data_IF_712244257514
#
_entry.id   IF_712244257514
#
_cell.length_a   1.000
_cell.length_b   1.000
_cell.length_c   1.000
_cell.angle_alpha   90.00
_cell.angle_beta   90.00
_cell.angle_gamma   90.00
#
_symmetry.space_group_name_H-M   'P 1'
#
loop_
_entity.id
_entity.type
_entity.pdbx_description
1 polymer ?
#
# COMPACT_ATOMS: atom_id res chain seq x y z
N UNK A 1 -9.74 1.39 0.29
CA UNK A 1 -9.60 2.68 1.03
C UNK A 1 -8.45 3.70 0.28
N UNK A 2 -8.76 4.85 -0.08
CA UNK A 2 -7.50 5.86 -0.09
C UNK A 2 -7.74 7.11 0.51
N UNK A 3 -6.92 7.55 1.13
CA UNK A 3 -6.52 8.93 1.97
C UNK A 3 -5.16 9.14 2.37
N UNK A 4 -5.15 9.49 3.65
CA UNK A 4 -3.79 10.15 4.03
C UNK A 4 -3.58 9.14 5.37
N UNK A 5 -2.15 8.98 5.29
CA UNK A 5 -1.80 8.23 6.24
C UNK A 5 -0.91 8.83 7.03
N UNK A 6 -0.88 9.20 8.72
CA UNK A 6 -0.06 10.09 9.05
C UNK A 6 0.75 9.13 10.38
N UNK A 7 1.42 9.71 11.06
CA UNK A 7 2.63 9.64 11.71
C UNK A 7 3.59 10.88 12.43
N UNK A 8 2.73 11.35 13.46
CA UNK A 8 3.87 12.53 13.68
C UNK A 8 3.73 13.97 13.05
N UNK A 9 4.61 14.33 12.54
CA UNK A 9 4.69 15.06 11.37
C UNK A 9 4.40 14.96 9.68
N UNK A 10 4.65 13.48 9.84
CA UNK A 10 4.51 12.74 8.53
C UNK A 10 3.27 12.55 8.13
N UNK A 11 3.04 13.05 6.73
CA UNK A 11 1.60 12.17 5.99
C UNK A 11 2.21 12.46 5.04
N UNK A 12 1.60 10.73 4.60
CA UNK A 12 1.16 9.95 3.03
C UNK A 12 0.79 10.40 2.22
N UNK A 13 0.42 11.12 1.09
CA UNK A 13 -0.89 11.40 0.25
C UNK A 13 -0.72 11.50 -0.93
N UNK A 14 -1.29 10.75 -2.28
CA UNK A 14 -2.27 9.81 -1.35
C UNK A 14 -1.91 8.34 -1.34
N UNK A 15 -2.45 7.55 -0.26
CA UNK A 15 -2.16 6.52 0.79
C UNK A 15 -3.30 5.55 0.35
N UNK A 16 -3.27 4.17 -0.42
CA UNK A 16 -3.98 3.28 -0.04
C UNK A 16 -3.49 2.03 0.70
N UNK A 17 -4.47 1.11 1.58
CA UNK A 17 -4.78 0.41 1.83
C UNK A 17 -5.81 -0.40 1.95
N UNK A 18 -5.90 -1.64 2.35
CA UNK A 18 -7.52 -2.60 2.38
C UNK A 18 -7.85 -2.68 4.12
N UNK A 19 -8.92 -2.27 4.58
CA UNK A 19 -9.56 -2.89 5.70
C UNK A 19 -10.41 -3.84 5.50
N UNK A 20 -10.09 -5.13 6.21
CA UNK A 20 -10.64 -6.73 6.24
C UNK A 20 -11.88 -6.47 7.11
N UNK A 21 -13.19 -7.47 6.60
CA UNK A 21 -14.38 -7.60 7.20
C UNK A 21 -13.91 -8.24 9.19
N UNK A 22 -12.88 -8.78 9.28
CA UNK A 22 -12.65 -9.31 10.87
C UNK A 22 -11.84 -8.26 11.40
N UNK A 23 -11.55 -6.56 10.69
CA UNK A 23 -10.87 -5.59 11.96
C UNK A 23 -9.42 -5.30 11.96
N UNK A 24 -8.66 -6.59 10.67
CA UNK A 24 -7.27 -6.59 9.95
C UNK A 24 -7.11 -5.99 9.18
N UNK A 25 -6.21 -5.24 9.34
CA UNK A 25 -5.72 -3.92 8.08
C UNK A 25 -4.76 -4.33 6.93
N UNK A 26 -4.69 -4.20 6.11
CA UNK A 26 -3.43 -4.52 4.84
C UNK A 26 -2.88 -3.52 4.53
N UNK A 27 -1.23 -2.83 4.57
CA UNK A 27 -0.52 -2.13 4.22
C UNK A 27 0.60 -2.35 3.93
N UNK A 28 1.36 -2.79 2.81
CA UNK A 28 2.60 -3.28 2.46
C UNK A 28 3.67 -1.93 2.33
N UNK A 29 2.93 -0.34 2.39
CA UNK A 29 3.61 0.46 2.00
C UNK A 29 3.98 1.60 2.91
N UNK A 30 3.57 1.61 4.01
CA UNK A 30 3.18 2.24 5.35
C UNK A 30 5.13 2.23 5.60
N UNK A 31 5.53 1.35 5.45
CA UNK A 31 7.01 1.47 6.20
C UNK A 31 7.97 1.53 5.14
N UNK A 32 7.70 1.87 3.75
CA UNK A 32 8.69 2.32 3.23
C UNK A 32 8.32 3.63 3.35
N UNK A 33 7.33 4.65 3.28
CA UNK A 33 7.14 6.00 3.24
C UNK A 33 7.48 6.75 4.83
N UNK A 34 6.85 6.14 5.66
CA UNK A 34 6.89 6.11 7.18
C UNK A 34 8.45 6.03 7.88
N UNK A 35 9.22 7.24 8.61
CA UNK A 35 10.32 6.65 9.20
C UNK A 35 9.74 6.97 10.48
N UNK A 36 9.74 6.23 11.19
CA UNK A 36 9.92 5.47 13.01
C UNK A 36 10.06 4.06 12.83
N UNK A 37 10.49 3.67 14.35
CA UNK A 37 9.78 2.40 14.92
C UNK A 37 8.94 1.82 14.74
N UNK A 38 9.17 0.01 14.67
CA UNK A 38 7.43 -0.24 14.75
C UNK A 38 6.31 -0.08 14.05
N UNK A 39 6.79 0.16 12.91
CA UNK A 39 5.48 0.78 11.50
C UNK A 39 4.84 -0.49 11.24
N UNK A 40 3.30 -0.48 10.64
CA UNK A 40 3.01 -1.18 9.69
C UNK A 40 3.44 -1.69 8.94
N UNK A 41 3.25 -3.22 8.54
CA UNK A 41 3.60 -4.02 7.90
C UNK A 41 2.88 -5.05 7.18
N UNK A 42 2.31 -5.50 6.24
CA UNK A 42 1.70 -6.64 5.85
C UNK A 42 0.20 -6.64 6.51
N UNK A 43 -0.62 -7.36 7.00
CA UNK A 43 -1.51 -7.65 7.73
C UNK A 43 -1.34 -7.39 9.12
N UNK A 44 -2.30 -6.42 9.96
CA UNK A 44 -1.48 -6.44 11.25
C UNK A 44 -3.43 -5.92 11.67
N UNK A 45 -3.57 -5.73 12.99
CA UNK A 45 -4.80 -5.35 13.88
C UNK A 45 -4.02 -4.04 14.32
N UNK A 46 -5.18 -3.19 13.62
CA UNK A 46 -4.65 -1.26 13.86
C UNK A 46 -4.47 -1.00 15.41
N UNK A 47 -5.04 -1.52 16.05
CA UNK A 47 -4.86 -1.51 17.78
C UNK A 47 -3.51 -1.60 18.02
N UNK A 48 -2.57 -2.42 17.49
CA UNK A 48 -1.45 -3.02 17.40
C UNK A 48 -0.47 -1.14 17.47
N UNK A 49 -1.10 -0.08 16.61
CA UNK A 49 -0.12 0.83 16.21
C UNK A 49 -1.31 2.11 16.37
N UNK A 50 -1.82 2.21 17.48
CA UNK A 50 -2.70 3.31 17.54
C UNK A 50 -2.07 4.35 17.49
N UNK A 51 -0.68 5.54 17.06
CA UNK A 51 -0.35 6.08 16.76
C UNK A 51 -0.16 6.47 15.29
N UNK A 52 -0.40 5.50 14.19
CA UNK A 52 -0.68 5.64 13.03
C UNK A 52 -2.14 5.89 12.27
N UNK A 53 -2.33 6.93 12.26
CA UNK A 53 -3.79 7.59 12.01
C UNK A 53 -4.07 7.49 10.34
N UNK A 54 -5.05 6.65 9.77
CA UNK A 54 -5.54 6.08 8.42
C UNK A 54 -6.80 6.91 8.12
N UNK A 55 -6.63 8.03 7.53
CA UNK A 55 -7.87 8.88 7.32
C UNK A 55 -8.33 8.74 6.20
N UNK A 56 -9.32 8.51 5.90
CA UNK A 56 -9.57 8.51 4.14
C UNK A 56 -11.11 8.02 3.98
N UNK A 57 -11.20 7.07 2.64
CA UNK A 57 -12.99 6.56 2.29
C UNK A 57 -12.78 5.12 1.33
N UNK A 58 -13.48 4.23 1.41
CA UNK A 58 -13.61 3.37 0.59
C UNK A 58 -13.39 3.92 -1.12
N UNK A 59 -13.34 2.92 -1.72
CA UNK A 59 -12.85 3.56 -3.31
C UNK A 59 -13.23 2.33 -3.70
N UNK A 60 -14.29 2.08 -5.20
CA UNK A 60 -14.03 1.02 -5.99
C UNK A 60 -13.07 1.16 -6.86
N UNK A 61 -12.29 0.36 -7.17
CA UNK A 61 -11.01 0.67 -8.38
C UNK A 61 -11.51 -0.16 -9.47
N UNK A 62 -11.58 0.61 -10.47
CA UNK A 62 -11.99 0.14 -11.74
C UNK A 62 -11.02 -1.13 -11.95
N UNK A 63 -11.54 -2.03 -12.72
CA UNK A 63 -11.04 -3.56 -13.27
C UNK A 63 -10.07 -2.69 -14.09
N UNK A 64 -8.61 -3.09 -14.07
CA UNK A 64 -8.05 -2.51 -15.29
C UNK A 64 -8.01 -3.11 -16.32
N UNK A 65 -7.97 -2.46 -17.43
CA UNK A 65 -8.37 -2.70 -19.22
C UNK A 65 -7.55 -4.23 -19.31
N UNK A 66 -7.38 -5.37 -19.85
CA UNK A 66 -6.77 -6.47 -19.74
C UNK A 66 -5.56 -6.20 -20.43
N UNK A 67 -5.36 -5.36 -21.12
CA UNK A 67 -3.96 -4.43 -22.42
C UNK A 67 -3.15 -4.47 -20.41
N UNK A 68 -3.37 -3.35 -20.06
CA UNK A 68 -3.22 -2.56 -18.95
C UNK A 68 -2.16 -4.07 -18.21
N UNK A 69 -3.68 -4.61 -17.55
CA UNK A 69 -2.95 -5.86 -16.48
C UNK A 69 -1.58 -6.52 -17.30
N UNK A 70 -1.84 -7.09 -18.17
CA UNK A 70 -0.71 -7.56 -19.40
C UNK A 70 0.02 -6.59 -19.05
N UNK A 71 0.42 -5.75 -19.56
CA UNK A 71 1.56 -4.99 -19.58
C UNK A 71 1.97 -4.97 -18.02
N UNK A 72 1.48 -4.52 -17.17
CA UNK A 72 1.96 -4.49 -15.70
C UNK A 72 2.77 -6.19 -15.37
N UNK A 73 1.98 -6.74 -16.08
CA UNK A 73 2.66 -8.27 -15.46
C UNK A 73 3.12 -8.62 -16.26
N UNK A 74 3.88 -8.34 -17.03
CA UNK A 74 4.68 -8.29 -18.19
C UNK A 74 5.47 -9.00 -17.43
N UNK A 75 6.00 -10.83 -17.97
CA UNK A 75 7.19 -11.63 -17.54
C UNK A 75 8.42 -10.50 -18.24
N UNK A 76 9.00 -9.50 -17.75
CA UNK A 76 10.71 -9.34 -18.39
C UNK A 76 11.89 -10.13 -18.28
N UNK A 77 11.70 -11.19 -19.41
CA UNK A 77 13.15 -11.47 -20.08
C UNK A 77 14.69 -11.20 -19.28
N UNK A 78 15.04 -10.75 -18.35
CA UNK A 78 15.77 -9.89 -18.03
C UNK A 78 17.24 -9.92 -18.88
N UNK A 79 17.19 -11.33 -19.26
CA UNK A 79 18.92 -11.99 -19.94
C UNK A 79 18.90 -11.24 -21.73
N UNK A 80 17.80 -10.62 -21.74
CA UNK A 80 17.58 -9.87 -22.90
C UNK A 80 18.29 -8.41 -23.03
N UNK A 81 18.26 -8.12 -21.81
CA UNK A 81 18.80 -6.26 -21.36
C UNK A 81 20.00 -6.47 -20.91
N UNK A 82 21.11 -7.81 -21.06
CA UNK A 82 22.61 -7.85 -20.90
C UNK A 82 23.15 -7.67 -22.48
N UNK A 83 22.94 -6.29 -22.86
CA UNK A 83 24.21 -6.08 -23.56
C UNK A 83 25.42 -5.81 -23.41
N UNK A 84 26.87 -6.11 -23.24
CA UNK A 84 28.10 -6.70 -22.81
C UNK A 84 28.50 -4.80 -22.98
#
# INVERSE_FOLDING_TARGET
MIGVLSLNNQEIEPHFWIDLPNGERIDYRAKMWLIGENLPHGIFQPQDFPDVIYTGEPIELDILLPELFIMLTLRIDRTKFQQD
#
